data_IF_428135033303
#
_entry.id   IF_428135033303
#
_cell.length_a   1.000
_cell.length_b   1.000
_cell.length_c   1.000
_cell.angle_alpha   90.00
_cell.angle_beta   90.00
_cell.angle_gamma   90.00
#
_symmetry.space_group_name_H-M   'P 1'
#
loop_
_entity.id
_entity.type
_entity.pdbx_description
1 polymer ?
#
# COMPACT_ATOMS: atom_id res chain seq x y z
N UNK A 1 -6.90 5.13 -8.43
CA UNK A 1 -6.65 4.04 -6.86
C UNK A 1 -7.44 2.71 -7.60
N UNK A 2 -5.87 1.56 -6.79
CA UNK A 2 -6.96 0.38 -7.06
C UNK A 2 -6.46 -0.23 -5.49
N UNK A 3 -7.50 -0.79 -5.01
CA UNK A 3 -7.38 -1.64 -4.01
C UNK A 3 -8.33 -2.56 -3.94
N UNK A 4 -7.83 -3.55 -4.48
CA UNK A 4 -8.76 -4.71 -5.07
C UNK A 4 -8.36 -6.42 -4.43
N UNK A 5 -8.59 -7.07 -4.11
CA UNK A 5 -8.28 -8.41 -3.81
C UNK A 5 -8.60 -8.91 -4.89
N UNK A 6 -8.19 -8.54 -6.26
CA UNK A 6 -8.04 -9.52 -7.87
C UNK A 6 -6.75 -10.30 -7.97
N UNK A 7 -7.07 -11.86 -8.70
CA UNK A 7 -6.22 -12.43 -8.95
C UNK A 7 -6.08 -11.91 -10.84
N UNK A 8 -6.21 -11.08 -10.91
CA UNK A 8 -6.52 -10.96 -12.51
C UNK A 8 -6.48 -9.55 -12.52
N UNK A 9 -5.37 -8.75 -13.66
CA UNK A 9 -5.68 -7.44 -14.14
C UNK A 9 -6.87 -6.70 -14.35
N UNK A 10 -7.25 -6.11 -13.65
CA UNK A 10 -8.75 -5.12 -13.69
C UNK A 10 -7.95 -3.92 -14.98
N UNK A 11 -6.93 -3.29 -14.39
CA UNK A 11 -6.85 -2.18 -15.25
C UNK A 11 -6.20 -2.45 -16.44
N UNK A 12 -6.52 -1.46 -17.73
CA UNK A 12 -5.55 -2.15 -19.03
C UNK A 12 -4.93 -0.73 -18.84
N UNK A 13 -3.73 -1.15 -20.23
CA UNK A 13 -2.48 0.28 -21.16
C UNK A 13 -3.39 1.02 -21.27
N UNK A 14 -4.39 0.62 -22.48
CA UNK A 14 -5.27 1.75 -23.20
C UNK A 14 -6.12 2.55 -22.40
N UNK A 15 -6.15 2.59 -21.09
CA UNK A 15 -7.13 3.47 -20.35
C UNK A 15 -6.20 4.25 -19.51
N UNK A 16 -5.00 4.21 -19.48
CA UNK A 16 -3.96 5.05 -19.28
C UNK A 16 -4.10 6.31 -20.17
N UNK A 17 -4.49 7.54 -19.54
CA UNK A 17 -4.34 8.46 -20.11
C UNK A 17 -2.35 9.65 -19.60
N UNK A 18 -2.06 10.15 -20.70
CA UNK A 18 -0.79 11.31 -19.73
C UNK A 18 -1.30 12.12 -18.73
N UNK A 19 -0.28 12.09 -17.68
CA UNK A 19 -0.37 12.62 -16.50
C UNK A 19 -1.16 11.87 -15.13
N UNK A 20 -1.60 10.68 -15.58
CA UNK A 20 -2.48 10.07 -14.94
C UNK A 20 -1.71 9.37 -13.70
N UNK A 21 -1.74 9.67 -12.35
CA UNK A 21 -0.79 9.21 -11.32
C UNK A 21 -2.05 7.72 -10.77
N UNK A 22 -1.59 6.56 -10.84
CA UNK A 22 -1.90 5.68 -10.37
C UNK A 22 -1.39 4.93 -8.87
N UNK A 23 -2.11 4.79 -7.74
CA UNK A 23 -1.76 4.43 -6.89
C UNK A 23 -2.12 2.82 -6.58
N UNK A 24 -1.60 2.15 -6.83
CA UNK A 24 -1.91 0.18 -6.56
C UNK A 24 -1.76 -0.54 -5.38
N UNK A 25 -2.97 -0.69 -4.41
CA UNK A 25 -2.73 -1.03 -3.15
C UNK A 25 -2.72 -2.57 -2.97
N UNK A 26 -3.95 -3.19 -3.40
CA UNK A 26 -4.21 -4.55 -3.64
C UNK A 26 -4.29 -5.22 -3.73
N UNK A 27 -2.94 -5.63 -4.63
CA UNK A 27 -1.93 -6.90 -5.19
C UNK A 27 -1.22 -7.19 -4.05
N UNK A 28 -1.06 -7.27 -3.02
CA UNK A 28 0.40 -7.75 -1.71
C UNK A 28 0.74 -8.66 -1.59
N UNK A 29 0.34 -9.92 -2.52
CA UNK A 29 0.83 -11.18 -2.65
C UNK A 29 1.52 -12.04 -3.99
N UNK A 30 1.83 -13.08 -4.07
CA UNK A 30 2.48 -13.04 -5.59
C UNK A 30 1.41 -13.53 -6.55
N UNK A 31 -0.30 -14.15 -6.25
CA UNK A 31 -1.39 -14.27 -6.60
C UNK A 31 -2.02 -12.82 -7.21
N UNK A 32 -1.95 -11.95 -6.38
CA UNK A 32 -2.73 -10.42 -6.86
C UNK A 32 -2.33 -10.16 -8.26
N UNK A 33 -3.17 -9.50 -8.81
CA UNK A 33 -2.98 -8.28 -9.53
C UNK A 33 -3.95 -7.23 -9.74
N UNK A 34 -3.72 -6.29 -9.77
CA UNK A 34 -4.58 -4.92 -10.57
C UNK A 34 -4.40 -4.38 -11.75
N UNK A 35 -3.06 -4.34 -12.07
CA UNK A 35 -2.71 -3.53 -13.15
C UNK A 35 -1.67 -4.68 -14.17
N UNK A 36 -2.38 -4.64 -15.56
CA UNK A 36 -1.63 -5.50 -16.67
C UNK A 36 -0.43 -5.06 -16.61
N UNK A 37 0.71 -6.00 -17.29
CA UNK A 37 2.02 -5.91 -17.59
C UNK A 37 2.33 -4.63 -18.83
N UNK A 38 1.26 -4.29 -19.26
CA UNK A 38 1.67 -3.29 -20.43
C UNK A 38 1.30 -1.85 -19.84
N UNK A 39 0.54 -2.22 -18.48
CA UNK A 39 0.02 -0.73 -17.83
C UNK A 39 1.36 -0.42 -16.84
N UNK A 40 2.16 -1.32 -16.48
CA UNK A 40 3.51 -1.17 -16.07
C UNK A 40 4.44 -0.63 -16.87
N UNK A 41 4.53 -1.27 -18.21
CA UNK A 41 5.59 -0.79 -19.46
C UNK A 41 5.33 0.32 -19.58
N UNK A 42 3.63 0.91 -19.61
CA UNK A 42 3.65 1.93 -20.59
C UNK A 42 3.69 3.39 -19.17
N UNK A 43 3.84 3.13 -17.70
CA UNK A 43 3.98 3.99 -17.40
C UNK A 43 5.36 4.61 -17.45
N UNK A 44 5.61 6.06 -17.09
CA UNK A 44 6.96 6.57 -17.43
C UNK A 44 7.79 6.91 -16.00
N UNK A 45 7.15 6.22 -14.74
CA UNK A 45 7.74 6.20 -13.29
C UNK A 45 7.04 5.27 -12.72
N UNK A 46 7.72 4.32 -12.07
CA UNK A 46 7.33 3.17 -11.41
C UNK A 46 8.01 3.48 -9.76
N UNK A 47 7.35 3.77 -8.92
CA UNK A 47 7.43 4.08 -7.26
C UNK A 47 7.42 2.91 -6.91
N UNK A 48 8.02 2.55 -5.69
CA UNK A 48 7.69 1.21 -5.02
C UNK A 48 7.47 1.70 -3.16
N UNK A 49 7.01 1.11 -2.38
CA UNK A 49 7.32 1.28 -1.14
C UNK A 49 8.76 0.18 -0.76
N UNK A 50 9.08 -0.76 -0.93
CA UNK A 50 10.35 -1.57 -1.13
C UNK A 50 10.18 -2.21 -2.24
N UNK A 51 11.48 -2.31 -2.68
CA UNK A 51 12.08 -3.14 -3.81
C UNK A 51 12.19 -4.49 -3.74
N UNK A 52 12.15 -5.00 -2.70
CA UNK A 52 12.18 -6.43 -2.57
C UNK A 52 11.15 -7.27 -2.06
N UNK A 53 10.49 -6.44 -1.41
CA UNK A 53 8.62 -6.98 -1.58
C UNK A 53 8.13 -6.75 -3.18
N UNK A 54 8.44 -5.49 -3.45
CA UNK A 54 7.94 -5.30 -5.30
C UNK A 54 7.70 -6.25 -6.15
N UNK A 55 9.18 -6.80 -5.75
CA UNK A 55 10.02 -7.90 -6.55
C UNK A 55 9.33 -9.38 -6.46
N UNK A 56 8.96 -9.49 -5.17
CA UNK A 56 8.41 -10.96 -4.53
C UNK A 56 6.73 -10.80 -4.26
N UNK A 57 6.03 -10.34 -4.52
CA UNK A 57 4.67 -9.97 -4.22
C UNK A 57 4.00 -8.39 -5.49
N UNK A 58 2.65 -8.95 -5.64
CA UNK A 58 1.66 -8.46 -6.58
C UNK A 58 1.64 -7.78 -7.95
N UNK A 59 1.52 -6.58 -8.27
CA UNK A 59 1.83 -6.39 -9.69
C UNK A 59 2.59 -6.63 -10.69
N UNK A 60 4.11 -6.00 -9.89
CA UNK A 60 5.53 -6.04 -10.47
C UNK A 60 6.02 -7.36 -10.18
N UNK A 61 5.96 -8.15 -9.51
CA UNK A 61 6.39 -9.75 -9.59
C UNK A 61 5.65 -10.39 -10.43
N UNK A 62 4.32 -10.53 -10.87
CA UNK A 62 3.93 -11.03 -11.73
C UNK A 62 3.83 -10.66 -13.15
N UNK A 63 4.24 -9.61 -13.23
CA UNK A 63 4.64 -8.63 -14.48
C UNK A 63 6.38 -9.16 -14.72
N UNK A 64 6.86 -9.87 -14.11
CA UNK A 64 7.91 -10.09 -13.75
C UNK A 64 9.45 -8.90 -13.93
N UNK A 65 8.98 -7.89 -13.61
CA UNK A 65 9.53 -6.36 -13.79
C UNK A 65 10.62 -6.08 -13.25
N UNK A 66 12.18 -5.92 -13.56
CA UNK A 66 13.05 -5.96 -12.38
C UNK A 66 13.12 -4.65 -11.66
N UNK A 67 12.92 -4.41 -10.52
CA UNK A 67 12.39 -3.70 -9.35
C UNK A 67 14.30 -2.66 -8.94
N UNK A 68 14.85 -3.35 -9.28
CA UNK A 68 16.17 -2.98 -8.49
C UNK A 68 16.73 -1.50 -8.72
N UNK A 69 16.49 -0.54 -9.70
CA UNK A 69 16.36 0.86 -10.43
C UNK A 69 15.15 1.36 -9.68
N UNK A 70 13.93 0.69 -9.29
CA UNK A 70 13.10 1.54 -8.96
C UNK A 70 13.35 2.56 -7.76
N UNK A 71 13.05 3.71 -7.64
CA UNK A 71 12.60 4.54 -6.55
C UNK A 71 12.02 4.33 -5.57
N UNK A 72 12.48 3.75 -4.04
CA UNK A 72 11.73 3.75 -3.13
C UNK A 72 10.87 4.98 -2.58
N UNK A 73 9.79 5.06 -2.16
CA UNK A 73 8.52 6.32 -1.65
C UNK A 73 9.23 6.86 -0.99
N UNK A 74 10.13 6.40 0.57
CA UNK A 74 11.06 6.72 1.44
C UNK A 74 12.19 7.83 1.13
N UNK A 75 12.75 6.93 -0.10
CA UNK A 75 13.97 8.12 -0.83
C UNK A 75 13.43 9.45 -1.53
N UNK A 76 12.02 9.61 -2.02
CA UNK A 76 11.50 10.52 -3.17
C UNK A 76 11.00 11.15 -1.52
N UNK A 77 10.55 10.50 -0.78
CA UNK A 77 10.37 11.77 0.63
C UNK A 77 10.87 12.68 0.93
N UNK A 78 12.10 12.49 1.19
CA UNK A 78 13.35 12.86 1.66
C UNK A 78 14.16 13.59 0.60
N UNK A 79 13.96 13.54 -0.60
CA UNK A 79 14.55 14.41 -1.97
C UNK A 79 15.80 13.60 -2.31
N UNK A 80 15.99 12.04 -1.87
CA UNK A 80 17.18 11.32 -2.12
C UNK A 80 17.05 10.64 -3.99
N UNK A 81 15.39 10.89 -4.31
CA UNK A 81 15.21 10.66 -5.68
C UNK A 81 13.92 11.24 -6.16
N UNK A 82 13.83 11.37 -7.34
CA UNK A 82 12.60 12.55 -7.81
C UNK A 82 12.04 11.76 -7.82
N UNK A 83 10.31 12.31 -7.74
CA UNK A 83 9.44 12.47 -7.77
C UNK A 83 8.49 12.41 -9.40
N UNK A 84 7.55 12.58 -9.29
CA UNK A 84 7.00 13.11 -10.56
C UNK A 84 8.30 14.36 -11.27
N UNK A 85 8.64 14.27 -12.50
CA UNK A 85 9.83 15.14 -13.06
C UNK A 85 8.90 16.35 -13.91
N UNK A 86 7.64 15.69 -14.77
CA UNK A 86 6.68 16.41 -15.03
C UNK A 86 5.09 16.06 -15.60
N UNK A 87 4.74 16.93 -15.87
CA UNK A 87 3.00 16.80 -16.43
C UNK A 87 2.30 15.70 -16.98
N UNK A 88 2.47 15.38 -17.84
CA UNK A 88 2.25 14.06 -18.61
C UNK A 88 2.75 13.05 -18.25
N UNK A 89 3.65 12.65 -17.13
CA UNK A 89 3.94 11.00 -16.73
C UNK A 89 2.81 10.58 -16.38
N UNK A 90 2.72 9.51 -17.00
CA UNK A 90 2.15 8.19 -16.03
C UNK A 90 2.85 7.21 -14.73
N UNK A 91 2.32 7.81 -13.34
CA UNK A 91 2.76 7.61 -12.55
C UNK A 91 2.72 6.33 -11.53
N UNK A 92 2.93 5.23 -11.68
CA UNK A 92 2.73 4.40 -11.01
C UNK A 92 3.25 4.24 -9.93
N UNK A 93 2.85 4.38 -8.14
CA UNK A 93 3.41 4.10 -6.85
C UNK A 93 2.65 2.70 -6.60
N UNK A 94 3.58 1.47 -6.51
CA UNK A 94 3.23 0.53 -6.12
C UNK A 94 3.44 0.11 -4.67
N UNK A 95 2.20 -0.13 -3.67
CA UNK A 95 2.57 -0.79 -2.64
C UNK A 95 2.09 -2.03 -2.33
N UNK A 96 2.84 -2.35 -1.59
CA UNK A 96 2.58 -3.97 -0.85
C UNK A 96 2.40 -3.58 0.67
N UNK A 97 3.09 -3.12 1.09
CA UNK A 97 2.69 -2.77 2.97
C UNK A 97 4.45 -3.11 3.54
N UNK A 98 4.50 -2.06 4.26
CA UNK A 98 5.39 -2.47 5.03
C UNK A 98 5.22 -2.36 6.69
N UNK A 99 5.79 -3.49 7.49
CA UNK A 99 5.15 -2.95 9.03
C UNK A 99 6.07 -1.49 9.68
N UNK A 100 7.08 -0.68 9.20
CA UNK A 100 7.05 0.55 9.79
C UNK A 100 5.82 1.63 9.31
N UNK A 101 5.37 1.37 8.38
CA UNK A 101 4.32 2.21 7.98
C UNK A 101 2.89 2.00 9.35
N UNK A 102 2.98 0.93 9.13
CA UNK A 102 2.15 0.25 10.33
C UNK A 102 2.63 0.43 11.91
N UNK A 103 3.42 0.62 12.26
CA UNK A 103 3.97 1.19 14.05
C UNK A 103 3.50 2.78 13.85
N UNK A 104 4.29 3.23 12.02
CA UNK A 104 4.12 5.40 12.47
C UNK A 104 2.62 5.20 12.34
N UNK A 105 1.40 4.46 11.95
CA UNK A 105 0.24 4.65 11.66
C UNK A 105 -0.51 4.32 13.34
N UNK A 106 0.19 3.37 14.20
CA UNK A 106 0.10 2.73 15.48
C UNK A 106 0.46 4.14 16.26
N UNK A 107 1.52 4.52 16.30
CA UNK A 107 2.19 5.76 17.03
C UNK A 107 1.23 7.11 17.14
N UNK A 108 0.79 6.98 15.71
CA UNK A 108 -0.29 8.44 16.13
C UNK A 108 -1.81 8.02 16.12
N UNK A 109 -2.07 6.69 16.46
CA UNK A 109 -3.13 6.30 17.13
C UNK A 109 -3.11 6.17 18.54
N UNK A 110 -2.08 6.28 19.37
CA UNK A 110 -1.90 5.70 20.37
C UNK A 110 -2.28 7.19 21.06
N UNK A 111 -1.07 8.31 20.23
CA UNK A 111 -0.58 9.83 21.12
C UNK A 111 -2.36 10.03 20.74
N UNK A 112 -3.24 9.75 19.77
CA UNK A 112 -5.10 10.80 20.32
C UNK A 112 -5.52 9.80 21.42
N UNK A 113 -5.23 8.50 21.83
CA UNK A 113 -6.17 7.64 22.86
C UNK A 113 -5.36 8.36 23.91
N UNK A 114 -4.41 8.83 24.37
CA UNK A 114 -3.77 9.67 25.25
C UNK A 114 -4.44 11.35 25.53
N UNK A 115 -4.32 11.71 24.33
CA UNK A 115 -5.07 12.87 24.59
C UNK A 115 -6.58 13.56 24.81
N UNK A 116 -7.12 12.38 25.13
CA UNK A 116 -8.55 12.27 25.43
C UNK A 116 -9.63 11.60 24.29
N UNK A 117 -8.66 10.62 23.56
CA UNK A 117 -9.64 9.81 22.71
C UNK A 117 -10.54 8.61 22.93
N UNK A 118 -11.53 8.17 22.01
CA UNK A 118 -12.58 7.30 22.59
C UNK A 118 -12.51 6.40 23.75
N UNK A 119 -12.51 6.62 24.94
CA UNK A 119 -12.25 5.82 26.07
C UNK A 119 -12.32 4.09 25.33
N UNK A 120 -11.41 3.51 26.04
CA UNK A 120 -11.36 1.84 25.94
C UNK A 120 -12.14 1.15 26.14
N UNK A 121 -13.19 0.85 25.81
CA UNK A 121 -14.46 -0.27 26.44
C UNK A 121 -13.72 -1.09 27.39
N UNK A 122 -14.01 -1.18 28.61
CA UNK A 122 -13.41 -1.88 29.83
C UNK A 122 -13.65 -3.25 29.30
N UNK A 123 -12.12 -3.34 29.29
CA UNK A 123 -11.71 -5.23 29.10
C UNK A 123 -12.20 -5.41 30.02
N UNK A 124 -12.87 -7.16 30.80
CA UNK A 124 -12.84 -7.76 31.35
C UNK A 124 -11.57 -7.80 32.10
N UNK A 125 -11.56 -7.33 33.70
CA UNK A 125 -10.02 -7.42 34.01
C UNK A 125 -9.39 -8.94 34.32
N UNK A 126 -10.73 -9.90 34.26
CA UNK A 126 -10.17 -11.45 34.07
C UNK A 126 -10.94 -11.91 33.45
N UNK A 127 -10.63 -13.69 32.75
CA UNK A 127 -11.44 -14.07 32.40
C UNK A 127 -12.84 -14.58 33.00
N UNK A 128 -12.95 -14.40 34.35
CA UNK A 128 -13.92 -14.61 35.49
C UNK A 128 -15.13 -13.46 35.24
N UNK A 129 -14.48 -12.55 34.71
CA UNK A 129 -15.73 -11.47 34.14
C UNK A 129 -16.40 -11.86 32.89
N UNK A 130 -15.84 -12.30 32.40
CA UNK A 130 -15.96 -12.97 30.76
C UNK A 130 -17.67 -13.77 30.92
N UNK A 131 -17.89 -14.48 32.18
CA UNK A 131 -18.13 -15.55 32.52
C UNK A 131 -19.14 -15.31 33.46
N UNK A 132 -19.80 -14.29 33.81
CA UNK A 132 -21.10 -13.60 34.30
C UNK A 132 -22.11 -13.64 34.02
N UNK A 133 -23.34 -14.59 34.71
CA UNK A 133 -24.51 -14.37 33.50
C UNK A 133 -25.30 -13.37 33.64
N UNK A 134 -25.94 -12.90 32.74
CA UNK A 134 -26.52 -11.79 32.55
C UNK A 134 -27.38 -11.30 34.00
N UNK A 135 -27.17 -10.52 34.65
CA UNK A 135 -28.43 -10.10 35.39
C UNK A 135 -29.43 -9.90 35.81
N UNK A 136 -30.46 -10.57 35.67
CA UNK A 136 -32.19 -9.42 35.73
C UNK A 136 -31.93 -8.70 36.34
#
# INVERSE_FOLDING_TARGET
MTATASTEPLVEAAWLSPGLPITAVGADDPSKAELSADCLRRADRIVVDSRALAAAHGDLARAGTDCRGLPELGQILVGSAPGREWHKEITVCKLIGLGVQDLAATEVALARLRDGGPRRKQTPATARDLLRPPTQ
#
